data_IF_731440723259
#
_entry.id   IF_731440723259
#
_cell.length_a   1.000
_cell.length_b   1.000
_cell.length_c   1.000
_cell.angle_alpha   90.00
_cell.angle_beta   90.00
_cell.angle_gamma   90.00
#
_symmetry.space_group_name_H-M   'P 1'
#
loop_
_entity.id
_entity.type
_entity.pdbx_description
1 polymer ?
#
# COMPACT_ATOMS: atom_id res chain seq x y z
N UNK A 1 12.82 2.30 -9.19
CA UNK A 1 11.25 1.82 -8.43
C UNK A 1 10.61 2.79 -8.31
N UNK A 2 9.53 2.87 -8.06
CA UNK A 2 8.09 3.97 -7.30
C UNK A 2 9.52 4.90 -6.66
N UNK A 3 9.87 4.33 -5.78
CA UNK A 3 10.87 5.70 -4.80
C UNK A 3 11.61 5.81 -5.31
N UNK A 4 12.26 5.41 -6.15
CA UNK A 4 13.33 6.07 -7.33
C UNK A 4 13.04 6.75 -8.39
N UNK A 5 11.72 6.85 -9.44
CA UNK A 5 11.56 7.51 -9.92
C UNK A 5 11.12 8.51 -9.18
N UNK A 6 10.40 8.93 -8.03
CA UNK A 6 9.95 9.60 -7.01
C UNK A 6 11.44 10.43 -6.90
N UNK A 7 12.26 10.44 -6.41
CA UNK A 7 13.86 10.53 -5.77
C UNK A 7 14.50 11.60 -7.07
N UNK A 8 14.73 10.80 -8.31
CA UNK A 8 15.37 11.11 -9.14
C UNK A 8 14.03 12.80 -9.36
N UNK A 9 12.90 12.56 -9.45
CA UNK A 9 12.20 13.82 -9.98
C UNK A 9 12.34 15.33 -8.72
N UNK A 10 12.45 14.53 -7.16
CA UNK A 10 12.78 15.23 -6.43
C UNK A 10 14.26 15.86 -5.96
N UNK A 11 14.94 15.29 -6.46
CA UNK A 11 16.57 15.62 -5.99
C UNK A 11 16.81 16.77 -5.55
N UNK A 12 16.80 17.88 -6.57
CA UNK A 12 16.93 18.93 -6.02
C UNK A 12 16.39 19.56 -4.94
N UNK A 13 15.03 19.50 -4.46
CA UNK A 13 14.59 19.59 -3.25
C UNK A 13 15.09 18.78 -1.99
N UNK A 14 15.99 17.75 -2.29
CA UNK A 14 16.45 17.14 -1.23
C UNK A 14 17.73 17.49 -1.09
N UNK A 15 18.35 18.02 -1.74
CA UNK A 15 19.79 18.97 -1.61
C UNK A 15 19.61 20.16 -0.94
N UNK A 16 18.30 20.75 -1.03
CA UNK A 16 18.26 22.06 -0.47
C UNK A 16 16.98 22.45 -0.01
N UNK A 17 17.21 23.01 1.04
CA UNK A 17 15.81 23.55 2.35
C UNK A 17 15.17 24.79 1.57
N UNK A 18 14.61 24.54 0.29
CA UNK A 18 13.88 25.44 -0.17
C UNK A 18 12.40 25.20 0.20
N UNK A 19 12.13 24.39 0.63
CA UNK A 19 10.14 24.43 0.92
C UNK A 19 10.22 24.66 2.68
N UNK A 20 9.33 25.50 3.07
CA UNK A 20 8.66 26.31 4.17
C UNK A 20 8.62 25.17 5.33
N UNK A 21 8.69 23.76 5.16
CA UNK A 21 8.61 22.99 6.11
C UNK A 21 9.37 21.55 5.89
N UNK A 22 9.97 20.40 6.50
CA UNK A 22 10.49 19.34 6.59
C UNK A 22 9.00 18.50 5.75
N UNK A 23 8.63 18.14 4.25
CA UNK A 23 7.76 17.03 3.48
C UNK A 23 8.35 15.67 3.77
N UNK A 24 7.56 14.79 4.56
CA UNK A 24 7.88 13.16 4.69
C UNK A 24 7.12 12.73 3.16
N UNK A 25 6.98 12.14 2.56
CA UNK A 25 7.04 11.32 1.51
C UNK A 25 7.04 9.35 1.75
N UNK A 26 5.73 8.90 1.98
CA UNK A 26 5.83 7.76 2.65
C UNK A 26 5.49 6.95 1.26
N UNK A 27 6.09 5.44 1.03
CA UNK A 27 5.53 4.53 -0.10
C UNK A 27 4.51 3.21 0.69
N UNK A 28 3.85 2.92 0.59
CA UNK A 28 3.10 1.33 0.73
C UNK A 28 2.77 0.65 -0.72
N UNK A 29 3.29 -0.95 -0.56
CA UNK A 29 2.74 -1.13 -1.98
C UNK A 29 1.71 -2.09 -1.98
N UNK A 30 0.98 -2.17 -0.34
CA UNK A 30 -0.60 -2.62 -0.39
C UNK A 30 -1.35 -1.48 0.69
N UNK A 31 -2.11 -1.86 0.79
CA UNK A 31 -3.72 -1.34 2.23
C UNK A 31 -3.15 -1.65 3.05
N UNK A 32 -2.30 -2.47 3.73
CA UNK A 32 -1.42 -3.29 4.73
C UNK A 32 -0.82 -2.16 5.74
N UNK A 33 0.03 -1.15 4.54
CA UNK A 33 0.16 -0.07 4.98
C UNK A 33 1.69 -0.37 5.54
N UNK A 34 2.83 -1.24 5.86
CA UNK A 34 3.76 -1.61 6.23
C UNK A 34 4.97 -0.47 6.84
N UNK A 35 4.33 0.80 7.47
CA UNK A 35 4.93 2.04 7.18
C UNK A 35 4.17 3.33 7.98
N UNK A 36 4.75 4.51 7.71
CA UNK A 36 4.07 5.27 8.27
C UNK A 36 3.48 6.36 7.02
N UNK A 37 2.91 5.48 6.00
CA UNK A 37 1.95 6.02 5.06
C UNK A 37 0.83 6.27 5.41
N UNK A 38 -0.12 6.20 6.39
CA UNK A 38 -0.88 6.74 7.09
C UNK A 38 -0.97 8.40 7.41
N UNK A 39 0.32 8.26 7.71
CA UNK A 39 0.20 9.69 8.71
C UNK A 39 1.62 10.57 7.92
N UNK A 40 1.87 10.78 6.51
CA UNK A 40 2.90 10.84 5.68
C UNK A 40 2.12 12.30 5.24
N UNK A 41 2.74 13.68 4.88
CA UNK A 41 2.09 14.77 4.01
C UNK A 41 1.83 14.14 3.11
N UNK A 42 2.57 13.50 2.51
CA UNK A 42 2.18 12.46 0.60
C UNK A 42 2.56 11.34 0.90
N UNK A 43 1.72 10.76 0.44
CA UNK A 43 1.31 9.22 0.35
C UNK A 43 1.40 8.60 -0.92
N UNK A 44 1.86 7.52 -0.74
CA UNK A 44 1.91 6.43 -1.97
C UNK A 44 1.78 5.61 -1.87
N UNK A 45 0.24 4.82 -2.53
CA UNK A 45 -0.38 3.66 -2.64
C UNK A 45 -0.87 2.71 -3.12
N UNK A 46 -0.41 1.39 -3.53
CA UNK A 46 -1.11 0.54 -4.26
C UNK A 46 -2.01 -0.05 -3.50
N UNK A 47 -2.95 -0.11 -4.81
CA UNK A 47 -4.31 -0.88 -5.07
C UNK A 47 -4.76 -1.29 -5.84
N UNK A 48 -5.55 -2.73 -5.25
CA UNK A 48 -6.18 -3.46 -6.30
C UNK A 48 -7.60 -2.93 -6.67
N UNK A 49 -7.62 -3.37 -7.74
CA UNK A 49 -9.07 -2.48 -8.69
C UNK A 49 -9.49 -3.67 -9.02
N UNK A 50 -9.44 -4.90 -8.70
CA UNK A 50 -9.84 -5.94 -9.03
C UNK A 50 -10.52 -7.29 -7.82
N UNK A 51 -11.50 -7.63 -7.66
CA UNK A 51 -11.83 -9.14 -6.77
C UNK A 51 -11.01 -9.93 -6.96
N UNK A 52 -10.68 -10.59 -5.83
CA UNK A 52 -9.75 -11.85 -5.92
C UNK A 52 -10.17 -13.07 -6.54
N UNK A 53 -9.26 -13.77 -7.33
CA UNK A 53 -9.30 -15.06 -7.95
C UNK A 53 -9.62 -15.98 -7.06
N UNK A 54 -10.55 -16.85 -7.39
CA UNK A 54 -10.41 -17.96 -6.33
C UNK A 54 -10.57 -18.83 -7.06
N UNK A 55 -9.21 -19.98 -6.24
CA UNK A 55 -9.09 -21.17 -6.60
C UNK A 55 -9.89 -22.79 -5.74
N UNK A 56 -10.52 -22.66 -6.70
CA UNK A 56 -11.46 -23.58 -5.88
C UNK A 56 -11.07 -25.49 -5.15
N UNK A 57 -9.91 -25.73 -6.28
CA UNK A 57 -9.22 -26.74 -5.91
C UNK A 57 -8.38 -27.07 -4.74
N UNK A 58 -7.69 -25.58 -4.17
CA UNK A 58 -6.90 -25.64 -2.96
C UNK A 58 -7.54 -25.30 -2.23
N UNK A 59 -8.75 -24.27 -1.92
CA UNK A 59 -9.48 -23.80 -1.11
C UNK A 59 -9.74 -24.22 0.24
N UNK A 60 -9.95 -25.44 0.31
CA UNK A 60 -10.12 -26.29 1.56
C UNK A 60 -9.22 -26.52 2.15
N UNK A 61 -8.08 -27.07 0.72
CA UNK A 61 -6.98 -27.64 1.76
C UNK A 61 -6.03 -26.26 2.60
N UNK A 62 -5.76 -25.62 2.24
CA UNK A 62 -4.83 -24.38 2.22
C UNK A 62 -5.59 -23.18 3.60
N UNK A 63 -7.26 -23.12 3.57
CA UNK A 63 -7.88 -22.32 4.10
C UNK A 63 -8.54 -22.68 4.92
N UNK A 64 -8.79 -22.02 6.06
CA UNK A 64 -9.51 -22.29 7.17
C UNK A 64 -11.13 -20.96 6.59
N UNK A 65 -12.23 -21.57 6.18
CA UNK A 65 -12.88 -21.04 5.91
C UNK A 65 -13.54 -19.53 6.52
N UNK A 66 -14.05 -19.82 7.71
CA UNK A 66 -14.39 -18.71 8.84
C UNK A 66 -13.69 -18.03 9.01
N UNK A 67 -12.22 -18.26 8.73
CA UNK A 67 -11.08 -16.69 8.90
C UNK A 67 -11.14 -16.16 7.76
N UNK A 68 -11.19 -17.09 6.40
CA UNK A 68 -11.46 -15.99 5.33
C UNK A 68 -12.58 -15.39 4.96
N UNK A 69 -13.92 -15.89 5.39
CA UNK A 69 -14.94 -15.11 5.86
C UNK A 69 -14.82 -13.62 6.38
N UNK A 70 -14.15 -13.85 7.89
CA UNK A 70 -14.70 -12.90 8.82
C UNK A 70 -13.30 -11.79 8.53
N UNK A 71 -12.75 -12.30 7.64
CA UNK A 71 -11.22 -11.38 7.57
C UNK A 71 -11.93 -10.08 6.05
N UNK A 72 -12.84 -10.01 5.58
CA UNK A 72 -13.85 -9.40 4.50
C UNK A 72 -14.27 -7.96 5.58
N UNK A 73 -13.81 -6.90 5.00
CA UNK A 73 -14.36 -5.37 6.12
C UNK A 73 -15.79 -5.55 5.32
N UNK A 74 -16.37 -5.66 4.77
CA UNK A 74 -17.37 -5.36 3.84
C UNK A 74 -18.17 -6.71 3.76
N UNK A 75 -18.08 -7.52 4.41
CA UNK A 75 -18.71 -9.02 4.03
C UNK A 75 -19.12 -9.33 2.48
N UNK A 76 -18.12 -9.08 2.21
CA UNK A 76 -18.53 -9.43 0.28
C UNK A 76 -17.90 -11.34 0.32
N UNK A 77 -17.52 -11.81 1.19
CA UNK A 77 -16.87 -13.53 1.23
C UNK A 77 -18.12 -13.84 1.76
#
# INVERSE_FOLDING_TARGET
>A
GVVEAVMDDLFDYFTTMSLPAQVRIALACCLNMCGAVHCSDIAILGIHRKPPKVDQETLANLCEIPLAIASCPTAAI
#
